data_IF_389651884744
#
_entry.id   IF_389651884744
#
_cell.length_a   1.000
_cell.length_b   1.000
_cell.length_c   1.000
_cell.angle_alpha   90.00
_cell.angle_beta   90.00
_cell.angle_gamma   90.00
#
_symmetry.space_group_name_H-M   'P 1'
#
loop_
_entity.id
_entity.type
_entity.pdbx_description
1 polymer ?
#
# COMPACT_ATOMS: atom_id res chain seq x y z
N UNK A 1 26.59 -9.40 -29.27
CA UNK A 1 25.51 -8.81 -28.28
C UNK A 1 25.83 -8.19 -27.16
N UNK A 2 25.89 -7.30 -26.65
CA UNK A 2 26.07 -7.22 -25.04
C UNK A 2 24.50 -7.08 -24.59
N UNK A 3 24.54 -8.07 -23.34
CA UNK A 3 23.24 -8.40 -22.59
C UNK A 3 23.06 -7.07 -21.77
N UNK A 4 22.21 -6.14 -22.47
CA UNK A 4 22.71 -5.21 -20.97
C UNK A 4 22.04 -5.91 -19.68
N UNK A 5 22.98 -5.40 -19.08
CA UNK A 5 22.32 -6.02 -17.36
C UNK A 5 21.23 -5.36 -16.97
N UNK A 6 19.86 -5.56 -17.54
CA UNK A 6 19.18 -5.06 -16.45
C UNK A 6 19.52 -4.42 -14.96
N UNK A 7 19.72 -3.37 -15.20
CA UNK A 7 19.47 -2.35 -14.00
C UNK A 7 18.54 -2.89 -12.69
N UNK A 8 18.91 -3.79 -11.86
CA UNK A 8 17.69 -3.60 -11.11
C UNK A 8 17.86 -3.04 -9.87
N UNK A 9 16.87 -2.39 -9.05
CA UNK A 9 17.05 -1.58 -8.20
C UNK A 9 16.86 -2.33 -6.89
N UNK A 10 17.32 -2.02 -5.15
CA UNK A 10 16.64 -2.56 -4.37
C UNK A 10 16.57 -1.60 -2.88
N UNK A 11 15.45 -1.47 -2.30
CA UNK A 11 14.79 -1.00 -1.28
C UNK A 11 14.28 -1.65 -0.41
N UNK A 12 13.81 -1.26 0.75
CA UNK A 12 13.28 -1.26 1.87
C UNK A 12 12.16 -0.32 2.35
N UNK A 13 11.42 -1.11 2.93
CA UNK A 13 9.92 0.04 3.16
C UNK A 13 9.64 -0.44 4.41
N UNK A 14 9.68 0.42 5.73
CA UNK A 14 9.23 0.09 6.91
C UNK A 14 7.68 1.06 7.08
N UNK A 15 6.41 0.45 7.74
CA UNK A 15 5.39 1.11 8.44
C UNK A 15 4.95 0.81 9.56
N UNK A 16 4.02 1.47 9.80
CA UNK A 16 3.21 1.48 11.13
C UNK A 16 1.66 1.91 10.89
N UNK A 17 0.92 1.41 10.90
CA UNK A 17 -0.52 1.67 10.55
C UNK A 17 -1.68 1.77 11.78
N UNK A 18 -1.56 2.79 12.68
CA UNK A 18 -2.71 2.75 13.42
C UNK A 18 -4.38 3.31 12.96
N UNK A 19 -5.17 1.75 13.02
CA UNK A 19 -6.44 1.99 13.11
C UNK A 19 -7.47 1.89 13.83
N UNK A 20 -8.63 2.71 13.89
CA UNK A 20 -9.95 2.81 14.49
C UNK A 20 -11.07 2.22 14.10
N UNK A 21 -11.96 1.10 14.58
CA UNK A 21 -12.77 1.06 14.36
C UNK A 21 -13.99 1.91 15.53
N UNK A 22 -15.11 2.83 14.50
CA UNK A 22 -16.26 3.30 15.77
C UNK A 22 -17.13 2.23 16.07
N UNK A 23 -17.45 1.90 17.18
CA UNK A 23 -17.97 0.94 17.58
C UNK A 23 -19.61 1.02 17.70
N UNK A 24 -20.46 2.59 17.23
CA UNK A 24 -21.46 2.94 17.23
C UNK A 24 -22.15 3.39 15.92
N UNK A 25 -20.90 3.58 14.96
CA UNK A 25 -20.99 3.57 13.31
C UNK A 25 -20.33 2.92 12.60
N UNK A 26 -20.92 2.70 11.40
CA UNK A 26 -19.90 1.72 10.27
C UNK A 26 -19.11 2.30 9.38
N UNK A 27 -18.06 3.54 10.65
CA UNK A 27 -17.00 4.58 10.30
C UNK A 27 -15.42 3.40 10.87
N UNK A 28 -14.85 4.00 10.25
CA UNK A 28 -13.00 3.75 10.54
C UNK A 28 -12.55 5.23 10.25
N UNK A 29 -11.24 5.02 10.84
CA UNK A 29 -9.98 6.14 11.05
C UNK A 29 -8.80 5.63 10.71
N UNK A 30 -7.61 5.52 9.97
CA UNK A 30 -6.04 5.37 10.51
C UNK A 30 -5.50 6.36 9.84
N UNK A 31 -4.39 6.24 10.55
CA UNK A 31 -2.88 7.01 10.21
C UNK A 31 -1.98 5.85 9.96
N UNK A 32 -1.30 6.34 8.59
CA UNK A 32 -0.25 5.23 8.46
C UNK A 32 1.05 5.97 8.00
N UNK A 33 1.88 5.66 8.62
CA UNK A 33 3.48 6.09 8.50
C UNK A 33 4.26 5.33 7.84
N UNK A 34 4.78 5.56 6.44
CA UNK A 34 5.92 4.53 5.80
C UNK A 34 7.51 5.62 5.96
N UNK A 35 8.82 5.06 5.90
CA UNK A 35 9.82 5.05 5.64
C UNK A 35 10.37 4.32 4.61
N UNK A 36 10.56 4.62 3.25
CA UNK A 36 11.43 3.59 2.17
C UNK A 36 12.61 4.27 2.09
N UNK A 37 13.36 3.09 1.97
CA UNK A 37 15.01 3.09 1.65
C UNK A 37 15.53 2.80 0.20
N UNK A 38 16.55 4.05 -0.41
CA UNK A 38 16.95 2.34 -1.68
C UNK A 38 18.19 2.20 -1.09
N UNK A 39 18.50 1.32 -1.86
CA UNK A 39 19.86 0.18 -1.48
C UNK A 39 19.73 -0.30 0.16
N UNK A 40 19.19 -0.04 0.75
CA UNK A 40 18.74 -0.30 2.55
C UNK A 40 20.16 0.89 2.85
N UNK A 41 20.41 1.81 2.32
CA UNK A 41 21.38 3.17 3.14
C UNK A 41 20.74 4.42 2.96
N UNK A 42 20.34 4.85 1.98
CA UNK A 42 19.56 6.11 1.40
C UNK A 42 18.38 6.46 1.53
N UNK A 43 17.39 7.17 2.76
CA UNK A 43 16.11 7.76 2.47
C UNK A 43 16.07 8.12 0.95
N UNK A 44 14.55 7.21 0.93
CA UNK A 44 14.21 7.60 -0.35
C UNK A 44 13.24 8.39 -0.04
N UNK A 45 12.22 8.32 0.76
CA UNK A 45 11.27 9.05 1.14
C UNK A 45 10.32 8.54 2.21
N UNK A 46 9.71 9.66 3.23
CA UNK A 46 9.07 9.07 3.79
C UNK A 46 7.44 9.59 3.67
N UNK A 47 6.10 9.19 4.13
CA UNK A 47 4.90 9.45 4.26
C UNK A 47 4.28 9.21 5.62
N UNK A 48 2.93 10.15 5.48
CA UNK A 48 1.77 9.89 5.86
C UNK A 48 0.88 9.64 5.41
N UNK A 49 -0.35 8.96 5.78
CA UNK A 49 -1.43 9.36 5.47
C UNK A 49 -2.27 8.94 6.66
N UNK A 50 -3.27 9.79 6.25
CA UNK A 50 -4.54 9.98 7.71
C UNK A 50 -6.03 9.71 6.21
N UNK A 51 -6.62 8.62 6.84
CA UNK A 51 -7.66 7.82 6.03
C UNK A 51 -9.30 8.07 7.20
N UNK A 52 -10.03 8.28 6.22
CA UNK A 52 -11.31 8.62 7.55
C UNK A 52 -12.22 7.70 6.25
N UNK A 53 -13.39 6.35 6.94
CA UNK A 53 -14.04 6.19 6.19
C UNK A 53 -15.22 5.17 6.23
N UNK A 54 -16.19 4.59 5.74
CA UNK A 54 -17.39 4.16 5.86
C UNK A 54 -17.18 2.49 5.35
N UNK A 55 -17.99 1.50 6.12
CA UNK A 55 -18.48 0.30 6.00
C UNK A 55 -19.98 0.66 5.08
N UNK A 56 -19.95 0.73 3.63
CA UNK A 56 -21.17 0.77 3.06
C UNK A 56 -21.99 -0.86 3.51
N UNK A 57 -21.36 -1.67 2.94
CA UNK A 57 -21.86 -2.77 3.28
C UNK A 57 -21.02 -3.84 4.17
N UNK A 58 -21.30 -5.03 4.61
CA UNK A 58 -20.14 -5.88 4.91
C UNK A 58 -18.82 -6.25 4.45
N UNK A 59 -18.93 -6.20 2.80
CA UNK A 59 -18.53 -6.84 1.97
C UNK A 59 -17.72 -5.45 1.28
N UNK A 60 -18.37 -4.07 1.40
CA UNK A 60 -17.93 -3.17 0.83
C UNK A 60 -17.99 -2.05 1.69
N UNK A 61 -16.31 -0.91 1.53
CA UNK A 61 -16.15 -0.12 1.94
C UNK A 61 -15.38 0.99 1.60
N UNK A 62 -15.60 2.48 1.55
CA UNK A 62 -15.02 3.67 0.83
C UNK A 62 -14.46 4.69 1.94
N UNK A 63 -13.65 5.10 1.22
CA UNK A 63 -12.83 5.73 2.10
C UNK A 63 -12.05 6.76 1.39
N UNK A 64 -11.81 8.41 1.84
CA UNK A 64 -10.65 9.28 1.48
C UNK A 64 -9.72 9.11 2.54
N UNK A 65 -8.26 9.66 1.67
CA UNK A 65 -7.69 9.87 2.75
C UNK A 65 -6.59 10.78 1.97
N UNK A 66 -5.83 11.62 2.87
CA UNK A 66 -4.85 12.20 2.35
C UNK A 66 -2.97 11.93 2.86
N UNK A 67 -2.40 12.36 1.91
CA UNK A 67 -0.61 11.67 1.79
C UNK A 67 0.04 12.91 1.95
N UNK A 68 0.66 13.18 3.35
CA UNK A 68 1.98 13.94 2.73
C UNK A 68 3.05 13.18 2.59
N UNK A 69 3.88 13.61 1.89
CA UNK A 69 5.33 12.88 1.16
C UNK A 69 6.13 13.82 1.34
N UNK A 70 7.19 13.42 2.04
CA UNK A 70 8.70 14.22 1.82
C UNK A 70 9.20 13.04 1.34
N UNK A 71 10.58 13.64 -0.20
CA UNK A 71 11.29 13.14 -0.32
C UNK A 71 13.12 14.20 -0.12
N UNK A 72 14.16 13.12 0.38
CA UNK A 72 14.97 14.28 0.40
C UNK A 72 15.45 15.35 -0.82
N UNK A 73 16.25 16.20 -0.20
CA UNK A 73 16.49 17.30 -1.05
C UNK A 73 15.08 18.66 -0.60
N UNK A 74 14.33 18.30 0.12
CA UNK A 74 12.88 19.44 0.27
C UNK A 74 11.93 19.24 -0.21
N UNK A 75 11.79 18.48 -1.56
CA UNK A 75 10.33 17.75 -2.09
C UNK A 75 9.00 17.61 -1.80
N UNK A 76 8.45 18.72 -1.31
CA UNK A 76 6.81 18.03 -1.08
C UNK A 76 5.94 17.70 -1.79
N UNK A 77 5.41 16.59 -1.09
CA UNK A 77 4.08 15.89 -2.08
C UNK A 77 2.97 15.64 -1.38
N UNK A 78 1.78 16.10 -2.13
CA UNK A 78 0.55 16.67 -1.10
C UNK A 78 -0.39 15.20 -2.06
N UNK A 79 -0.85 14.21 -1.60
CA UNK A 79 -2.00 13.55 -2.05
C UNK A 79 -3.24 13.18 -1.78
N UNK A 80 -4.71 13.39 -2.38
CA UNK A 80 -5.83 13.29 -2.33
C UNK A 80 -5.79 12.01 -2.55
N UNK A 81 -6.74 10.99 -1.80
CA UNK A 81 -6.85 9.56 -2.51
C UNK A 81 -8.42 9.20 -1.92
N UNK A 82 -8.81 8.76 -3.14
CA UNK A 82 -10.37 8.10 -2.84
C UNK A 82 -10.40 6.21 -3.24
N UNK A 83 -10.74 5.63 -2.12
CA UNK A 83 -10.79 4.40 -2.15
C UNK A 83 -12.07 3.64 -2.44
N UNK A 84 -12.26 2.86 -2.73
CA UNK A 84 -13.21 1.65 -2.97
C UNK A 84 -12.68 0.49 -2.80
N UNK A 85 -13.35 -0.37 -1.47
CA UNK A 85 -12.75 -2.02 -1.98
C UNK A 85 -13.67 -2.97 -1.08
N UNK A 86 -13.68 -3.72 -2.31
CA UNK A 86 -14.60 -4.72 -2.05
C UNK A 86 -14.14 -6.08 -1.35
N UNK A 87 -14.42 -6.89 -0.97
CA UNK A 87 -13.76 -8.31 0.31
C UNK A 87 -14.99 -9.15 0.28
N UNK A 88 -14.39 -10.37 -0.12
CA UNK A 88 -15.34 -11.64 -0.37
C UNK A 88 -14.21 -12.37 0.51
N UNK A 89 -14.98 -13.64 1.18
CA UNK A 89 -14.39 -13.93 2.72
C UNK A 89 -15.16 -15.38 2.28
N UNK A 90 -14.46 -16.46 2.00
CA UNK A 90 -15.36 -18.09 1.84
C UNK A 90 -14.19 -18.54 2.44
N UNK A 91 -14.33 -19.54 3.47
CA UNK A 91 -13.82 -19.87 4.56
C UNK A 91 -12.49 -19.14 5.38
N UNK A 92 -11.49 -19.69 5.25
CA UNK A 92 -10.03 -19.23 5.53
C UNK A 92 -9.48 -18.19 4.20
N UNK A 93 -10.13 -18.21 2.86
CA UNK A 93 -9.55 -17.32 1.81
C UNK A 93 -10.67 -16.00 2.20
N UNK A 94 -9.88 -14.78 1.87
CA UNK A 94 -10.34 -13.85 1.51
C UNK A 94 -9.89 -13.03 0.17
N UNK A 95 -10.43 -12.63 -0.32
CA UNK A 95 -10.15 -11.86 -1.58
C UNK A 95 -10.44 -10.42 -1.54
N UNK A 96 -10.27 -9.59 -1.61
CA UNK A 96 -10.41 -8.09 -1.72
C UNK A 96 -9.41 -7.19 -3.25
N UNK A 97 -10.78 -6.91 -4.16
CA UNK A 97 -10.25 -5.58 -5.04
C UNK A 97 -10.30 -4.26 -4.20
N UNK A 98 -9.76 -3.31 -4.39
CA UNK A 98 -9.57 -1.74 -3.97
C UNK A 98 -9.26 -1.43 -5.64
N UNK A 99 -10.38 -0.39 -5.88
CA UNK A 99 -10.26 0.86 -6.67
C UNK A 99 -9.88 1.57 -5.85
N UNK A 100 -8.18 2.62 -6.48
CA UNK A 100 -8.08 3.71 -6.14
C UNK A 100 -7.39 4.79 -6.91
N UNK A 101 -8.54 5.79 -6.89
CA UNK A 101 -8.37 7.33 -7.38
C UNK A 101 -6.89 8.40 -6.48
N UNK A 102 -6.08 8.69 -7.22
CA UNK A 102 -4.93 9.61 -6.67
C UNK A 102 -5.00 10.79 -7.57
N UNK A 103 -5.20 12.07 -6.44
CA UNK A 103 -4.83 13.26 -7.14
C UNK A 103 -3.77 13.65 -6.50
N UNK A 104 -2.62 14.22 -7.37
CA UNK A 104 -1.24 14.54 -6.32
C UNK A 104 -0.79 15.74 -7.12
N UNK A 105 -0.34 16.61 -6.07
CA UNK A 105 0.41 18.33 -6.60
C UNK A 105 1.79 18.02 -5.82
N UNK A 106 3.05 18.76 -6.50
CA UNK A 106 3.69 19.20 -5.97
C UNK A 106 3.59 20.29 -5.63
N UNK A 107 4.40 20.70 -4.18
CA UNK A 107 4.12 22.06 -3.55
C UNK A 107 4.61 23.04 -4.56
N UNK A 108 6.11 23.02 -4.91
CA UNK A 108 6.97 23.93 -5.51
C UNK A 108 6.72 24.08 -6.29
N UNK A 109 6.48 23.46 -7.25
CA UNK A 109 6.11 22.86 -9.22
C UNK A 109 5.02 23.33 -9.29
N UNK A 110 4.06 23.47 -9.08
CA UNK A 110 2.98 23.21 -9.04
C UNK A 110 2.15 22.46 -9.94
N UNK A 111 3.00 20.91 -10.67
CA UNK A 111 2.70 19.96 -11.06
C UNK A 111 1.47 19.39 -10.56
N UNK A 112 0.75 18.53 -11.41
CA UNK A 112 -0.48 17.66 -11.01
C UNK A 112 -0.67 16.45 -11.73
N UNK A 113 -0.57 15.39 -11.13
CA UNK A 113 -0.92 14.13 -11.66
C UNK A 113 -2.08 13.50 -10.90
N UNK A 114 -3.05 12.20 -12.12
CA UNK A 114 -3.60 11.69 -11.66
C UNK A 114 -3.20 10.30 -11.58
N UNK A 115 -3.86 9.46 -10.96
CA UNK A 115 -3.20 7.84 -11.13
C UNK A 115 -4.64 6.87 -10.62
N UNK A 116 -5.17 6.01 -11.26
CA UNK A 116 -5.91 4.98 -10.92
C UNK A 116 -5.15 3.66 -10.71
N UNK A 117 -5.58 3.66 -9.33
CA UNK A 117 -4.67 2.09 -8.65
C UNK A 117 -5.74 1.33 -8.69
N UNK A 118 -5.36 -0.04 -8.90
CA UNK A 118 -6.49 -1.21 -8.83
C UNK A 118 -5.50 -2.76 -8.52
N UNK A 119 -5.78 -2.90 -7.25
CA UNK A 119 -5.35 -3.96 -6.31
C UNK A 119 -6.59 -4.95 -6.23
N UNK A 120 -5.69 -5.86 -6.70
CA UNK A 120 -5.99 -7.47 -6.72
C UNK A 120 -5.38 -8.12 -5.06
N UNK A 121 -5.97 -8.56 -3.77
CA UNK A 121 -5.18 -9.11 -3.07
C UNK A 121 -5.71 -10.91 -2.48
N UNK A 122 -5.14 -11.66 -2.61
CA UNK A 122 -5.86 -13.08 -2.05
C UNK A 122 -5.12 -13.62 -0.77
N UNK A 123 -5.71 -13.58 0.47
CA UNK A 123 -5.04 -14.06 1.45
C UNK A 123 -5.45 -15.32 2.06
N UNK A 124 -4.83 -16.00 2.58
CA UNK A 124 -5.23 -17.26 3.38
C UNK A 124 -4.99 -17.42 4.48
N UNK A 125 -5.81 -17.45 6.07
CA UNK A 125 -5.76 -17.52 7.20
C UNK A 125 -5.48 -18.93 7.10
N UNK A 126 -4.11 -19.74 7.79
CA UNK A 126 -3.99 -20.79 8.15
C UNK A 126 -4.05 -21.31 9.44
N UNK A 127 -5.49 -22.73 8.89
CA UNK A 127 -6.48 -22.78 10.41
C UNK A 127 -5.34 -22.78 11.44
N UNK A 128 -5.88 -22.89 12.69
CA UNK A 128 -4.81 -22.67 13.94
C UNK A 128 -3.73 -22.26 14.08
N UNK A 129 -3.26 -21.37 13.07
CA UNK A 129 -2.16 -20.31 13.28
C UNK A 129 -2.24 -19.20 12.88
N UNK A 130 -0.88 -18.28 13.47
CA UNK A 130 -1.29 -17.07 13.65
C UNK A 130 -0.82 -15.68 12.09
N UNK A 131 -0.46 -17.64 11.17
CA UNK A 131 0.13 -16.64 9.79
C UNK A 131 -1.02 -16.60 8.84
N UNK A 132 -1.11 -15.66 7.78
CA UNK A 132 -1.81 -15.54 6.96
C UNK A 132 -1.00 -14.71 5.61
N UNK A 133 -0.43 -16.13 5.12
CA UNK A 133 0.35 -15.82 3.28
C UNK A 133 -0.78 -15.01 2.40
N UNK A 134 -0.43 -14.26 1.67
CA UNK A 134 -0.94 -13.43 0.63
C UNK A 134 -0.06 -13.03 -0.35
N UNK A 135 -1.05 -13.15 -1.49
CA UNK A 135 -0.02 -12.53 -3.08
C UNK A 135 -1.18 -11.39 -3.36
N UNK A 136 -0.67 -10.33 -3.78
CA UNK A 136 -1.69 -9.16 -4.68
C UNK A 136 -1.22 -8.38 -5.56
N UNK A 137 -1.59 -7.66 -6.51
CA UNK A 137 -1.20 -7.60 -7.65
C UNK A 137 -1.77 -6.24 -7.81
N UNK A 138 -0.65 -4.71 -7.95
CA UNK A 138 -1.09 -3.48 -8.47
C UNK A 138 -1.01 -2.84 -9.14
N UNK A 139 -2.03 -2.22 -9.81
CA UNK A 139 -1.67 -1.72 -11.13
C UNK A 139 -2.03 -0.26 -11.12
N UNK A 140 -0.76 0.65 -11.96
CA UNK A 140 -0.87 1.71 -11.76
C UNK A 140 -1.59 2.28 -13.48
N UNK A 141 -2.62 2.95 -13.83
CA UNK A 141 -2.73 3.86 -14.42
C UNK A 141 -3.84 4.97 -14.97
N UNK A 142 -2.95 5.18 -15.78
CA UNK A 142 -4.10 6.91 -16.13
C UNK A 142 -3.49 7.57 -17.79
N UNK A 143 -4.68 7.32 -18.09
CA UNK A 143 -4.70 7.19 -20.03
C UNK A 143 -4.24 5.64 -20.48
N UNK A 144 -2.87 5.38 -20.14
CA UNK A 144 -1.74 4.65 -20.34
C UNK A 144 -1.31 3.68 -19.05
N UNK A 145 -1.33 2.42 -18.65
CA UNK A 145 0.04 1.90 -17.93
C UNK A 145 1.18 2.95 -17.73
N UNK A 146 1.43 2.76 -16.41
CA UNK A 146 2.34 3.61 -15.72
C UNK A 146 3.18 2.64 -14.86
N UNK A 147 2.84 1.87 -14.66
CA UNK A 147 3.64 0.87 -13.71
C UNK A 147 2.55 -0.54 -12.66
N UNK A 148 3.42 -1.21 -12.31
CA UNK A 148 2.37 -2.52 -11.40
C UNK A 148 3.76 -2.94 -10.28
N UNK A 149 2.89 -3.58 -9.44
CA UNK A 149 3.40 -4.17 -8.10
C UNK A 149 3.14 -5.39 -8.02
N UNK A 150 4.13 -6.08 -7.59
CA UNK A 150 3.43 -7.64 -7.10
C UNK A 150 4.16 -8.01 -5.85
N UNK A 151 3.24 -8.53 -5.51
CA UNK A 151 3.51 -8.98 -3.92
C UNK A 151 3.71 -10.23 -3.22
N UNK A 152 4.04 -10.81 -2.54
CA UNK A 152 4.02 -12.30 -2.30
C UNK A 152 4.63 -11.62 -0.20
N UNK A 153 3.59 -11.91 0.41
CA UNK A 153 3.94 -11.40 1.94
C UNK A 153 3.13 -12.47 2.82
N UNK A 154 3.12 -12.47 3.82
CA UNK A 154 2.55 -13.05 5.11
C UNK A 154 2.54 -11.72 6.24
N UNK A 155 0.80 -11.82 6.82
CA UNK A 155 0.40 -11.18 8.15
C UNK A 155 0.92 -12.15 9.23
N UNK A 156 1.51 -11.78 10.24
CA UNK A 156 1.32 -12.67 11.29
C UNK A 156 0.71 -11.64 12.49
N UNK A 157 -0.25 -12.49 13.17
CA UNK A 157 -1.22 -11.88 14.32
C UNK A 157 -0.63 -12.34 15.68
N UNK A 158 0.15 -10.99 16.53
CA UNK A 158 0.13 -11.08 17.83
C UNK A 158 -0.61 -11.49 18.67
N UNK A 159 -1.51 -10.22 18.29
CA UNK A 159 -3.19 -10.71 19.22
C UNK A 159 -3.91 -9.84 18.51
N UNK A 160 -5.22 -9.58 19.31
CA UNK A 160 -6.24 -8.88 18.58
C UNK A 160 -6.01 -7.38 18.16
N UNK A 161 -5.16 -6.55 18.54
CA UNK A 161 -4.94 -5.60 18.30
C UNK A 161 -3.34 -5.34 17.64
N UNK A 162 -2.45 -6.26 17.71
CA UNK A 162 -1.31 -6.27 17.20
C UNK A 162 -1.18 -7.10 16.14
N UNK A 163 -0.37 -6.68 14.84
CA UNK A 163 -0.18 -7.52 13.31
C UNK A 163 0.84 -7.23 12.60
N UNK A 164 1.96 -8.23 12.85
CA UNK A 164 3.12 -8.13 11.93
C UNK A 164 2.97 -8.09 10.62
N UNK A 165 3.39 -7.66 9.74
CA UNK A 165 3.37 -7.74 7.95
C UNK A 165 4.74 -7.64 7.56
N UNK A 166 5.16 -8.82 6.78
CA UNK A 166 5.88 -8.55 6.10
C UNK A 166 5.98 -9.13 4.69
N UNK A 167 6.62 -8.93 3.58
CA UNK A 167 6.67 -9.11 1.89
C UNK A 167 8.18 -8.23 1.19
N UNK A 168 7.87 -8.98 -0.01
CA UNK A 168 8.46 -9.01 -1.24
C UNK A 168 7.87 -8.26 -1.94
N UNK A 169 7.99 -7.05 -2.83
CA UNK A 169 7.45 -6.75 -3.79
C UNK A 169 8.67 -6.38 -4.93
N UNK A 170 7.74 -7.37 -5.93
CA UNK A 170 8.70 -6.69 -7.67
C UNK A 170 7.53 -5.53 -8.35
N UNK A 171 8.25 -4.82 -8.30
CA UNK A 171 7.85 -3.46 -8.82
C UNK A 171 8.30 -3.20 -10.09
N UNK A 172 7.56 -3.15 -11.14
CA UNK A 172 7.65 -2.52 -12.70
C UNK A 172 7.13 -1.48 -13.43
N UNK A 173 8.09 -0.21 -13.94
CA UNK A 173 8.06 0.67 -14.43
C UNK A 173 7.50 0.59 -15.75
N UNK A 174 6.92 1.45 -17.14
CA UNK A 174 6.98 1.74 -18.19
C UNK A 174 8.31 1.85 -18.86
N UNK A 175 8.99 2.70 -18.03
CA UNK A 175 9.91 3.02 -18.76
C UNK A 175 11.64 3.41 -17.91
N UNK A 176 11.50 2.82 -16.82
CA UNK A 176 12.13 2.83 -15.91
C UNK A 176 12.71 1.10 -15.79
N UNK A 177 13.99 0.98 -14.91
CA UNK A 177 14.47 -0.21 -14.40
C UNK A 177 13.73 -1.09 -13.39
N UNK A 178 13.93 -2.45 -13.19
CA UNK A 178 12.43 -2.84 -11.91
C UNK A 178 12.87 -2.78 -10.83
N UNK A 179 12.06 -2.84 -9.43
CA UNK A 179 12.66 -2.57 -8.50
C UNK A 179 12.30 -3.79 -7.35
N UNK A 180 12.88 -3.77 -6.49
CA UNK A 180 13.01 -5.03 -5.83
C UNK A 180 12.89 -4.69 -4.60
N UNK A 181 11.72 -4.96 -3.67
CA UNK A 181 11.47 -3.90 -2.33
C UNK A 181 11.14 -4.88 -1.36
N UNK A 182 11.99 -5.24 0.05
CA UNK A 182 11.33 -6.00 1.12
C UNK A 182 10.70 -4.79 2.35
N UNK A 183 9.93 -4.97 2.24
CA UNK A 183 8.98 -4.26 3.11
C UNK A 183 8.32 -5.09 4.65
N UNK A 184 8.22 -4.39 5.98
CA UNK A 184 8.43 -4.67 6.77
C UNK A 184 7.37 -3.75 7.83
N UNK A 185 6.00 -4.31 8.16
CA UNK A 185 5.22 -3.33 9.15
C UNK A 185 4.29 -3.55 10.40
N UNK A 186 3.83 -2.76 10.73
CA UNK A 186 3.30 -3.26 11.97
C UNK A 186 1.84 -2.92 12.14
N UNK A 187 0.83 -3.39 12.29
CA UNK A 187 -0.43 -3.05 12.21
C UNK A 187 -1.33 -2.85 13.10
N UNK A 188 -1.62 -1.81 14.42
CA UNK A 188 -2.44 -1.66 15.58
C UNK A 188 -3.90 -1.56 14.98
N UNK A 189 -4.81 -2.15 15.62
CA UNK A 189 -5.97 -2.01 15.55
C UNK A 189 -7.04 -1.79 17.23
N UNK A 190 -7.59 -0.41 17.05
CA UNK A 190 -8.33 -0.03 18.77
C UNK A 190 -9.75 -0.36 18.22
#
# INVERSE_FOLDING_TARGET
MAQEAENHTYGGWEFVEVSYNFKKAPLYASVYFEHDNYEYKTLDCWYTRTTFGVKILPWLKADVAYDFLYEPGGVLTHKALFNLTGTLTQGNLKVSLRERYVHDWLADEGKQDNVLRSQLKAQYAIPKSHFSPYLAIEVFTWETWKKTRHYVGCTFDINKTFQLEAYYMYYTFKNAPAEHVIGLGLNISL
#
